data_IF_530273764358
#
_entry.id   IF_530273764358
#
_cell.length_a   1.000
_cell.length_b   1.000
_cell.length_c   1.000
_cell.angle_alpha   90.00
_cell.angle_beta   90.00
_cell.angle_gamma   90.00
#
_symmetry.space_group_name_H-M   'P 1'
#
loop_
_entity.id
_entity.type
_entity.pdbx_description
1 polymer ?
#
# COMPACT_ATOMS: atom_id res chain seq x y z
N UNK A 1 0.79 -0.41 17.61
CA UNK A 1 1.85 -0.64 16.20
C UNK A 1 1.70 0.79 16.24
N UNK A 2 0.64 0.98 15.21
CA UNK A 2 0.33 2.38 14.16
C UNK A 2 0.77 3.74 14.66
N UNK A 3 0.56 3.86 16.47
CA UNK A 3 0.93 4.51 17.21
C UNK A 3 2.54 4.71 17.60
N UNK A 4 3.09 3.66 17.30
CA UNK A 4 4.65 3.83 17.37
C UNK A 4 5.30 4.29 15.92
N UNK A 5 4.56 3.90 15.44
CA UNK A 5 4.98 4.64 13.88
C UNK A 5 4.51 5.90 13.61
N UNK A 6 4.08 6.64 13.82
CA UNK A 6 3.12 7.80 14.13
C UNK A 6 4.26 8.51 14.64
N UNK A 7 4.54 7.90 15.91
CA UNK A 7 5.78 8.67 16.27
C UNK A 7 7.16 8.66 15.69
N UNK A 8 7.30 7.57 14.93
CA UNK A 8 8.39 7.68 14.32
C UNK A 8 8.53 8.25 13.11
N UNK A 9 7.19 8.30 12.20
CA UNK A 9 7.19 9.03 11.01
C UNK A 9 7.48 10.68 11.68
N UNK A 10 6.62 11.09 12.78
CA UNK A 10 6.39 12.83 13.45
C UNK A 10 8.43 12.96 13.43
N UNK A 11 9.00 11.84 13.78
CA UNK A 11 10.35 11.98 13.99
C UNK A 11 11.40 12.49 13.09
N UNK A 12 10.92 11.52 11.95
CA UNK A 12 11.91 11.37 10.76
C UNK A 12 11.40 12.69 9.55
N UNK A 13 9.89 13.44 10.37
CA UNK A 13 9.92 14.54 9.56
C UNK A 13 10.31 16.17 10.36
N UNK A 14 10.86 16.01 11.46
CA UNK A 14 11.13 16.87 12.48
C UNK A 14 12.56 16.77 12.65
N UNK A 15 13.14 16.34 11.61
CA UNK A 15 14.84 16.61 11.88
C UNK A 15 15.77 16.49 12.68
N UNK A 16 16.94 16.13 13.11
CA UNK A 16 17.32 16.07 13.94
C UNK A 16 17.78 17.59 15.47
N UNK A 17 17.04 18.63 14.42
CA UNK A 17 17.26 20.12 15.50
C UNK A 17 16.12 19.93 16.45
N UNK A 18 15.71 18.84 17.08
CA UNK A 18 14.44 19.30 18.46
C UNK A 18 15.30 18.39 19.44
N UNK A 19 16.48 17.71 19.31
CA UNK A 19 17.31 16.83 20.27
C UNK A 19 18.45 17.58 20.29
N UNK A 20 18.70 18.73 21.26
CA UNK A 20 19.69 19.63 20.97
C UNK A 20 21.02 18.50 22.00
N UNK A 21 21.60 17.38 21.65
CA UNK A 21 22.69 16.90 21.96
C UNK A 21 23.62 16.72 20.71
N UNK A 22 24.71 17.73 20.38
CA UNK A 22 26.00 17.37 19.90
C UNK A 22 26.66 16.44 20.49
N UNK A 23 26.18 15.14 19.63
CA UNK A 23 26.79 13.74 19.91
C UNK A 23 28.30 13.68 19.24
N UNK A 24 29.28 14.13 19.65
CA UNK A 24 30.79 14.64 19.51
C UNK A 24 31.30 13.07 18.04
N UNK A 25 30.14 11.87 17.99
CA UNK A 25 30.33 10.91 17.36
C UNK A 25 30.76 11.12 15.66
N UNK A 26 32.25 10.77 15.27
CA UNK A 26 31.94 10.83 13.59
C UNK A 26 30.79 10.61 12.87
N UNK A 27 30.39 11.23 11.98
CA UNK A 27 29.48 10.70 10.89
C UNK A 27 29.58 9.02 10.30
N UNK A 28 28.59 8.22 11.10
CA UNK A 28 28.91 6.85 10.89
C UNK A 28 28.70 6.78 9.08
N UNK A 29 29.97 6.15 8.53
CA UNK A 29 30.60 5.65 7.84
C UNK A 29 30.11 4.01 7.44
N UNK A 30 28.49 4.63 6.82
CA UNK A 30 27.61 3.20 6.06
C UNK A 30 28.66 2.73 4.62
N UNK A 31 29.49 3.26 4.08
CA UNK A 31 30.28 2.94 2.81
C UNK A 31 31.22 1.84 3.60
N UNK A 32 31.86 1.80 4.53
CA UNK A 32 32.80 1.26 4.95
C UNK A 32 32.16 -0.38 5.19
N UNK A 33 30.97 -0.20 5.95
CA UNK A 33 29.79 -1.49 6.31
C UNK A 33 29.40 -1.97 5.15
N UNK A 34 29.34 -1.17 3.97
CA UNK A 34 28.70 -1.96 2.57
C UNK A 34 29.95 -3.09 1.77
N UNK A 35 31.04 -2.16 1.67
CA UNK A 35 32.77 -2.94 1.47
C UNK A 35 32.62 -3.99 2.12
N UNK A 36 32.41 -4.15 3.89
CA UNK A 36 32.74 -4.88 4.63
C UNK A 36 31.40 -6.46 3.81
N UNK A 37 30.25 -5.68 3.81
CA UNK A 37 29.07 -6.85 3.70
C UNK A 37 28.97 -7.56 2.10
N UNK A 38 30.24 -6.54 1.14
CA UNK A 38 30.14 -6.75 -0.29
C UNK A 38 28.61 -6.59 -1.00
N UNK A 39 28.57 -5.46 -0.51
CA UNK A 39 26.92 -4.63 -1.35
C UNK A 39 28.06 -4.16 -2.38
N UNK A 40 29.21 -3.71 -2.43
CA UNK A 40 29.81 -3.00 -3.55
C UNK A 40 30.05 -3.39 -4.43
N UNK A 41 29.65 -4.98 -4.90
CA UNK A 41 29.64 -5.53 -6.19
C UNK A 41 28.13 -5.51 -6.11
N UNK A 42 27.12 -5.14 -5.95
CA UNK A 42 25.61 -5.41 -6.34
C UNK A 42 25.31 -4.00 -6.82
N UNK A 43 26.15 -3.09 -6.31
CA UNK A 43 24.92 -1.48 -6.29
C UNK A 43 26.34 -0.26 -5.28
N UNK A 44 25.78 1.04 -6.17
CA UNK A 44 26.57 1.87 -5.37
C UNK A 44 25.35 3.30 -5.29
N UNK A 45 26.06 4.11 -4.44
CA UNK A 45 25.01 5.60 -4.25
C UNK A 45 26.23 6.03 -4.98
N UNK A 46 25.39 7.22 -5.85
CA UNK A 46 25.88 8.34 -6.20
C UNK A 46 24.56 9.52 -6.22
N UNK A 47 25.32 10.30 -5.69
CA UNK A 47 24.10 11.40 -5.19
C UNK A 47 23.34 11.31 -4.61
N UNK A 48 22.33 11.21 -4.93
CA UNK A 48 20.65 10.74 -4.14
C UNK A 48 20.16 9.84 -4.76
N UNK A 49 20.82 8.74 -5.39
CA UNK A 49 20.30 7.62 -6.32
C UNK A 49 21.29 6.66 -6.02
N UNK A 50 20.35 5.63 -5.68
CA UNK A 50 20.82 4.03 -5.38
C UNK A 50 21.17 3.46 -6.55
N UNK A 51 21.97 3.04 -7.45
CA UNK A 51 22.26 2.24 -8.63
C UNK A 51 22.65 1.10 -8.61
N UNK A 52 22.10 0.62 -8.71
CA UNK A 52 22.12 -1.45 -8.60
C UNK A 52 22.57 -1.63 -10.22
N UNK A 53 23.81 -2.49 -10.21
CA UNK A 53 24.49 -2.70 -11.53
C UNK A 53 23.49 -3.18 -12.51
N UNK A 54 24.51 -3.62 -13.62
CA UNK A 54 23.80 -4.56 -14.45
C UNK A 54 24.32 -5.38 -14.26
N UNK A 55 23.27 -6.57 -14.81
CA UNK A 55 23.80 -8.46 -14.33
C UNK A 55 23.37 -8.54 -12.84
N UNK A 56 22.81 -7.72 -11.70
CA UNK A 56 21.68 -8.34 -11.07
C UNK A 56 20.42 -8.21 -11.58
N UNK A 57 20.10 -9.88 -11.69
CA UNK A 57 18.94 -10.53 -11.82
C UNK A 57 17.84 -11.08 -10.72
N UNK A 58 18.42 -10.82 -9.81
CA UNK A 58 17.29 -10.57 -8.15
C UNK A 58 17.74 -9.81 -7.16
N UNK A 59 16.93 -9.34 -6.62
CA UNK A 59 16.52 -8.85 -5.25
C UNK A 59 16.38 -9.81 -4.03
N UNK A 60 17.11 -9.54 -3.07
CA UNK A 60 16.49 -10.25 -1.78
C UNK A 60 16.28 -11.98 -2.11
N UNK A 61 15.96 -12.73 -1.11
CA UNK A 61 15.45 -13.64 -1.09
C UNK A 61 14.41 -14.08 0.06
N UNK A 62 13.00 -14.51 -0.63
CA UNK A 62 11.91 -14.78 -0.20
C UNK A 62 12.35 -16.43 0.40
N UNK A 63 13.20 -16.29 1.77
CA UNK A 63 12.37 -17.79 2.60
C UNK A 63 11.43 -17.65 3.90
N UNK A 64 10.96 -16.70 3.54
CA UNK A 64 9.98 -16.22 4.32
C UNK A 64 8.69 -16.40 4.15
N UNK A 65 7.66 -16.49 5.02
CA UNK A 65 5.87 -16.49 4.95
C UNK A 65 6.13 -14.98 5.48
N UNK A 66 5.42 -14.20 4.12
CA UNK A 66 5.05 -13.11 4.25
C UNK A 66 3.75 -13.10 4.57
N UNK A 67 2.98 -12.35 5.59
CA UNK A 67 1.66 -12.14 5.55
C UNK A 67 1.16 -12.01 4.19
N UNK A 68 -0.12 -12.36 3.80
CA UNK A 68 -0.97 -12.24 2.61
C UNK A 68 -1.93 -11.33 3.24
N UNK A 69 -2.47 -10.18 3.14
CA UNK A 69 -3.65 -9.97 3.34
C UNK A 69 -4.68 -9.75 2.88
N UNK A 70 -4.78 -10.29 2.22
CA UNK A 70 -6.29 -10.80 1.24
C UNK A 70 -6.21 -11.95 1.72
N UNK A 71 -5.57 -13.06 1.62
CA UNK A 71 -6.20 -14.63 2.22
C UNK A 71 -5.95 -14.39 3.84
N UNK A 72 -5.54 -13.95 4.28
CA UNK A 72 -4.99 -13.72 5.70
C UNK A 72 -4.14 -14.51 6.41
N UNK A 73 -3.26 -14.82 5.34
CA UNK A 73 -2.34 -16.66 5.87
C UNK A 73 -0.87 -15.82 5.70
N UNK A 74 0.05 -16.69 6.32
CA UNK A 74 1.56 -16.06 5.98
C UNK A 74 1.45 -17.27 4.86
N UNK A 75 1.37 -16.87 3.95
CA UNK A 75 1.86 -18.17 2.61
C UNK A 75 3.44 -17.85 2.46
N UNK A 76 3.89 -19.56 2.14
CA UNK A 76 5.29 -19.64 2.06
C UNK A 76 5.54 -19.74 0.29
N UNK A 77 5.61 -18.76 0.24
CA UNK A 77 6.58 -18.50 -1.22
C UNK A 77 7.31 -19.27 -1.74
N UNK A 78 7.46 -20.18 -2.74
CA UNK A 78 8.91 -20.98 -2.95
C UNK A 78 9.42 -19.92 -4.17
N UNK A 79 10.84 -19.51 -3.68
CA UNK A 79 11.48 -18.14 -4.87
C UNK A 79 11.20 -19.20 -6.10
N UNK A 80 10.85 -18.72 -7.17
CA UNK A 80 10.85 -18.92 -8.27
C UNK A 80 12.36 -19.12 -8.80
N UNK A 81 13.16 -18.52 -8.52
CA UNK A 81 14.44 -18.23 -8.51
C UNK A 81 15.48 -18.38 -7.24
N UNK A 82 16.61 -18.66 -7.62
CA UNK A 82 17.58 -20.14 -6.41
C UNK A 82 18.60 -18.96 -6.03
N UNK A 83 18.13 -18.15 -6.72
CA UNK A 83 19.37 -16.78 -6.34
C UNK A 83 19.07 -15.97 -5.50
N UNK A 84 20.40 -15.39 -4.44
CA UNK A 84 20.22 -14.74 -3.44
C UNK A 84 20.61 -13.03 -4.11
N UNK A 85 19.68 -12.37 -3.70
CA UNK A 85 19.90 -11.04 -4.37
C UNK A 85 20.62 -10.08 -3.21
N UNK A 86 20.79 -8.75 -3.00
CA UNK A 86 21.13 -7.45 -2.25
C UNK A 86 19.65 -7.39 -1.46
N UNK A 87 19.54 -6.73 -0.57
CA UNK A 87 18.16 -6.03 0.05
C UNK A 87 18.73 -4.88 0.56
N UNK A 88 17.93 -3.72 0.88
CA UNK A 88 18.27 -2.20 0.89
C UNK A 88 17.16 -1.96 1.58
N UNK A 89 17.64 -1.26 2.99
CA UNK A 89 17.52 -1.20 3.88
C UNK A 89 17.85 0.31 4.46
N UNK A 90 17.16 1.13 5.02
CA UNK A 90 17.24 2.98 5.78
C UNK A 90 18.50 2.78 6.43
N UNK A 91 18.71 1.77 7.44
CA UNK A 91 19.45 2.04 8.29
C UNK A 91 20.73 1.72 7.56
N UNK A 92 21.18 1.33 6.30
CA UNK A 92 22.25 1.15 5.93
C UNK A 92 22.70 2.29 5.01
N UNK A 93 21.87 3.16 5.02
CA UNK A 93 22.62 4.85 4.54
C UNK A 93 23.03 5.75 5.39
N UNK A 94 22.83 5.70 6.88
CA UNK A 94 23.19 5.87 7.95
C UNK A 94 21.84 7.38 7.71
N UNK A 95 22.26 8.27 7.87
CA UNK A 95 21.59 9.84 7.98
C UNK A 95 21.13 10.20 6.43
N UNK A 96 21.67 9.79 5.64
CA UNK A 96 21.54 9.88 4.09
C UNK A 96 21.11 8.81 2.92
N UNK A 97 20.03 8.48 3.68
CA UNK A 97 19.24 7.19 2.45
C UNK A 97 19.06 8.07 1.20
N UNK A 98 18.92 7.08 -0.22
CA UNK A 98 18.45 7.46 -1.76
C UNK A 98 17.29 7.52 -1.96
N UNK A 99 17.00 8.67 -2.22
CA UNK A 99 15.09 9.08 -2.61
C UNK A 99 14.87 8.56 -3.80
N UNK A 100 16.26 8.12 -4.88
CA UNK A 100 15.63 7.52 -6.19
C UNK A 100 16.62 6.23 -6.27
N UNK A 101 16.31 5.59 -6.93
CA UNK A 101 16.77 4.10 -7.36
C UNK A 101 16.81 4.09 -9.01
N UNK A 102 17.94 3.84 -9.53
CA UNK A 102 18.38 3.22 -10.70
C UNK A 102 18.18 1.60 -10.77
N UNK A 103 17.33 0.70 -11.61
CA UNK A 103 16.83 -0.64 -11.51
C UNK A 103 17.88 -0.94 -13.00
N UNK A 104 17.70 -2.49 -12.92
CA UNK A 104 19.12 -3.03 -13.90
C UNK A 104 18.30 -3.47 -15.11
N UNK A 105 18.45 -3.28 -16.27
CA UNK A 105 17.70 -4.03 -17.54
C UNK A 105 17.48 -5.75 -17.18
N UNK A 106 18.88 -5.84 -16.83
CA UNK A 106 18.96 -7.74 -16.02
C UNK A 106 17.67 -8.36 -14.78
N UNK A 107 17.30 -7.09 -14.22
CA UNK A 107 16.36 -7.68 -12.91
C UNK A 107 14.86 -8.00 -13.65
N UNK A 108 14.34 -9.10 -12.75
CA UNK A 108 13.48 -10.16 -13.14
C UNK A 108 12.51 -10.60 -11.80
N UNK A 109 13.67 -10.69 -10.35
CA UNK A 109 13.16 -11.12 -9.54
C UNK A 109 13.44 -10.02 -8.54
N UNK A 110 12.17 -9.91 -7.68
CA UNK A 110 12.24 -8.98 -6.35
C UNK A 110 11.42 -9.38 -5.14
N UNK A 111 11.98 -10.22 -3.91
CA UNK A 111 11.73 -10.99 -3.41
C UNK A 111 11.13 -9.81 -1.75
N UNK A 112 10.50 -10.96 -0.85
CA UNK A 112 10.31 -9.89 0.19
C UNK A 112 11.31 -9.22 0.66
N UNK A 113 11.20 -8.24 1.28
CA UNK A 113 11.93 -7.01 1.76
C UNK A 113 13.02 -6.48 0.86
N UNK A 114 12.83 -6.44 0.16
CA UNK A 114 13.85 -5.56 -1.00
C UNK A 114 14.33 -4.66 -1.16
N UNK A 115 13.38 -4.10 -0.26
CA UNK A 115 13.48 -2.76 -0.18
C UNK A 115 12.99 -2.35 1.28
N UNK A 116 13.26 -1.69 2.15
CA UNK A 116 12.90 -1.96 3.52
C UNK A 116 12.83 -0.14 4.16
N UNK A 117 11.57 0.17 4.64
CA UNK A 117 11.53 1.41 5.47
C UNK A 117 12.28 3.23 4.67
N UNK A 118 12.56 2.58 3.02
CA UNK A 118 12.81 3.51 1.99
C UNK A 118 12.01 4.45 1.42
N UNK A 119 12.48 5.85 1.57
CA UNK A 119 11.66 7.32 0.71
C UNK A 119 12.08 7.23 -0.47
N UNK A 120 11.06 6.70 -1.97
CA UNK A 120 11.20 7.30 -2.73
C UNK A 120 10.63 8.70 -3.35
N UNK A 121 11.26 9.23 -3.69
CA UNK A 121 10.58 10.43 -4.63
C UNK A 121 10.04 10.11 -6.12
N UNK A 122 10.82 9.22 -6.31
CA UNK A 122 10.06 8.38 -7.81
C UNK A 122 10.77 7.10 -7.62
N UNK A 123 9.80 6.15 -8.04
CA UNK A 123 9.76 4.84 -7.97
C UNK A 123 8.98 3.91 -9.21
N UNK A 124 10.37 3.73 -10.18
CA UNK A 124 9.28 2.87 -11.85
C UNK A 124 9.29 1.07 -11.41
N UNK A 125 8.23 0.48 -11.25
CA UNK A 125 8.27 -1.12 -11.49
C UNK A 125 8.72 -1.59 -12.64
N UNK A 126 9.66 -2.47 -13.32
CA UNK A 126 10.06 -2.19 -14.46
C UNK A 126 9.24 -3.34 -15.04
N UNK A 127 8.94 -3.16 -16.67
CA UNK A 127 8.13 -4.15 -17.61
C UNK A 127 8.97 -5.27 -17.62
N UNK A 128 10.28 -5.03 -17.50
CA UNK A 128 10.50 -6.78 -17.78
C UNK A 128 10.72 -7.55 -16.63
N UNK A 129 10.08 -7.19 -15.40
CA UNK A 129 9.76 -8.12 -14.20
C UNK A 129 9.03 -8.69 -14.00
N UNK A 130 9.64 -10.60 -13.74
CA UNK A 130 9.04 -11.60 -13.83
C UNK A 130 8.16 -12.01 -12.29
N UNK A 131 8.66 -11.43 -11.53
CA UNK A 131 7.76 -11.89 -10.35
C UNK A 131 8.17 -10.89 -9.15
N UNK A 132 7.12 -10.28 -8.44
CA UNK A 132 7.55 -9.57 -7.36
C UNK A 132 6.81 -10.42 -6.26
N UNK A 133 7.15 -10.27 -5.03
CA UNK A 133 6.84 -11.02 -3.99
C UNK A 133 5.76 -9.85 -3.10
N UNK A 134 5.15 -10.29 -1.59
CA UNK A 134 4.62 -9.81 -1.41
C UNK A 134 5.61 -9.41 -0.62
N UNK A 135 5.40 -7.99 0.71
CA UNK A 135 6.23 -7.26 1.25
C UNK A 135 7.69 -6.78 0.17
N UNK A 136 7.80 -7.12 -0.63
CA UNK A 136 8.63 -6.65 -1.44
C UNK A 136 9.62 -5.10 -0.94
N UNK A 137 8.86 -4.12 -1.13
CA UNK A 137 8.62 -3.03 -0.27
C UNK A 137 8.04 -2.40 1.17
N UNK A 138 8.37 -3.33 1.91
CA UNK A 138 8.12 -3.64 3.18
C UNK A 138 8.26 -1.82 4.01
N UNK A 139 7.46 -0.87 4.54
CA UNK A 139 7.26 0.13 5.08
C UNK A 139 8.13 1.21 3.86
N UNK A 140 7.71 1.22 2.92
CA UNK A 140 8.55 1.96 1.99
C UNK A 140 6.93 3.58 1.66
N UNK A 141 7.87 4.82 1.53
CA UNK A 141 7.24 5.47 1.15
C UNK A 141 7.30 6.05 -0.34
N UNK A 142 6.81 6.36 -1.39
CA UNK A 142 6.52 6.59 -2.45
C UNK A 142 5.59 7.79 -2.86
N UNK A 143 6.71 9.01 -3.44
CA UNK A 143 5.83 10.10 -3.83
C UNK A 143 5.19 10.08 -5.23
N UNK A 144 5.87 9.26 -6.36
CA UNK A 144 5.44 8.83 -7.41
C UNK A 144 5.88 7.31 -7.12
N UNK A 145 4.55 7.03 -7.62
CA UNK A 145 4.86 5.09 -7.97
C UNK A 145 4.22 4.37 -9.78
N UNK A 146 5.63 4.71 -10.35
CA UNK A 146 5.34 4.21 -12.00
C UNK A 146 5.32 2.96 -12.11
N UNK A 147 3.96 2.54 -12.39
CA UNK A 147 3.86 0.86 -12.92
C UNK A 147 4.29 0.77 -14.57
N UNK A 148 5.26 0.13 -14.73
CA UNK A 148 5.34 -0.70 -16.04
C UNK A 148 5.52 -1.83 -16.21
N UNK A 149 5.39 -2.75 -15.07
CA UNK A 149 5.07 -4.02 -14.89
C UNK A 149 3.86 -4.39 -15.17
N UNK A 150 3.91 -5.51 -15.66
CA UNK A 150 2.32 -6.20 -16.50
C UNK A 150 2.42 -7.45 -15.31
N UNK A 151 2.67 -7.64 -14.18
CA UNK A 151 2.64 -8.35 -13.15
C UNK A 151 1.15 -8.58 -12.68
N UNK A 152 0.41 -9.36 -12.62
CA UNK A 152 -1.25 -9.44 -11.61
C UNK A 152 -1.15 -8.46 -10.48
N UNK A 153 -2.19 -7.95 -10.95
CA UNK A 153 -2.92 -6.84 -9.40
C UNK A 153 -2.77 -7.49 -8.44
N UNK A 154 -3.14 -9.06 -7.90
CA UNK A 154 -3.09 -9.72 -6.90
C UNK A 154 -1.54 -9.29 -6.42
N UNK A 155 -0.21 -9.73 -7.10
CA UNK A 155 1.03 -9.48 -6.79
C UNK A 155 1.67 -8.29 -6.64
N UNK A 156 1.36 -7.52 -7.69
CA UNK A 156 1.34 -5.99 -7.81
C UNK A 156 0.93 -5.34 -6.48
N UNK A 157 -0.40 -5.36 -5.66
CA UNK A 157 -0.63 -4.83 -4.60
C UNK A 157 -0.11 -5.27 -3.20
N UNK A 158 0.27 -6.93 -3.22
CA UNK A 158 0.48 -7.40 -2.05
C UNK A 158 2.04 -7.21 -1.92
N UNK A 159 2.71 -6.96 -2.98
CA UNK A 159 4.29 -6.27 -2.76
C UNK A 159 4.31 -4.83 -1.93
N UNK A 160 3.23 -4.33 -1.71
CA UNK A 160 3.10 -2.91 -1.34
C UNK A 160 2.09 -2.59 -0.27
N UNK A 161 1.75 -4.28 0.14
CA UNK A 161 1.39 -3.82 1.91
C UNK A 161 2.24 -2.84 2.93
N UNK A 162 1.08 -2.38 3.78
CA UNK A 162 2.29 -1.31 4.47
C UNK A 162 2.82 0.09 3.98
N UNK A 163 2.81 0.26 2.35
CA UNK A 163 3.23 0.95 1.95
C UNK A 163 2.60 2.31 2.32
N UNK A 164 3.35 3.50 1.54
CA UNK A 164 2.90 4.69 1.67
C UNK A 164 2.84 5.19 0.14
N UNK A 165 1.72 5.47 -0.38
CA UNK A 165 1.72 5.53 -2.38
C UNK A 165 1.31 6.96 -2.21
N UNK A 166 1.65 8.21 -2.74
CA UNK A 166 1.42 9.60 -2.78
C UNK A 166 0.16 9.91 -4.33
N UNK A 167 0.74 9.10 -5.44
CA UNK A 167 0.79 9.06 -6.39
C UNK A 167 0.98 8.07 -6.99
N UNK A 168 0.22 7.44 -8.18
CA UNK A 168 0.50 6.24 -9.08
C UNK A 168 0.50 6.66 -10.44
N UNK A 169 1.01 6.20 -11.54
CA UNK A 169 1.75 6.68 -12.42
C UNK A 169 1.17 5.16 -13.23
N UNK A 170 0.93 5.24 -14.82
CA UNK A 170 0.95 4.40 -15.54
C UNK A 170 1.03 4.93 -16.85
N UNK A 171 2.02 4.38 -17.72
CA UNK A 171 1.84 4.50 -19.25
C UNK A 171 0.50 4.64 -19.77
N UNK A 172 -0.08 5.47 -20.90
CA UNK A 172 -0.63 5.55 -21.49
C UNK A 172 -1.24 4.45 -22.68
N UNK A 173 -0.41 3.73 -22.90
CA UNK A 173 -0.42 2.47 -23.56
C UNK A 173 -0.22 1.31 -23.27
N UNK A 174 -0.01 1.34 -21.87
CA UNK A 174 -0.10 0.08 -20.70
C UNK A 174 -1.18 -1.10 -20.85
N UNK A 175 -1.46 -2.11 -20.92
CA UNK A 175 -1.87 -2.99 -21.25
C UNK A 175 -3.03 -3.15 -20.26
N UNK A 176 -2.46 -3.79 -18.89
CA UNK A 176 -3.54 -3.86 -17.84
C UNK A 176 -3.98 -2.60 -17.00
N UNK A 177 -3.44 -1.91 -17.06
CA UNK A 177 -3.46 -0.82 -16.00
C UNK A 177 -3.83 0.71 -16.73
N UNK A 178 -4.62 1.23 -15.97
CA UNK A 178 -4.26 2.59 -16.00
C UNK A 178 -4.29 3.67 -14.69
N UNK A 179 -4.34 5.08 -14.94
CA UNK A 179 -4.19 5.76 -13.08
C UNK A 179 -4.88 7.89 -13.67
N UNK A 180 -5.74 7.19 -13.10
CA UNK A 180 -6.55 8.83 -13.35
C UNK A 180 -6.73 9.48 -12.25
N UNK A 181 -5.57 10.88 -11.89
CA UNK A 181 -5.65 11.78 -11.11
C UNK A 181 -4.76 11.26 -10.07
N UNK A 182 -3.79 9.72 -10.51
CA UNK A 182 -3.08 9.17 -9.58
C UNK A 182 -3.74 8.41 -8.60
N UNK A 183 -4.87 8.25 -8.85
CA UNK A 183 -5.48 6.39 -8.64
C UNK A 183 -5.41 5.68 -9.56
N UNK A 184 -5.28 4.45 -8.90
CA UNK A 184 -4.85 3.11 -10.06
C UNK A 184 -5.90 2.62 -10.38
N UNK A 185 -6.29 1.66 -11.50
CA UNK A 185 -7.58 1.07 -12.17
C UNK A 185 -7.06 -0.20 -13.27
N UNK A 186 -7.89 -1.26 -13.38
CA UNK A 186 -7.39 -2.05 -14.22
C UNK A 186 -7.54 -0.71 -15.65
N UNK A 187 -7.72 -1.42 -17.27
CA UNK A 187 -7.24 -0.70 -18.12
C UNK A 187 -8.63 -0.30 -18.91
N UNK A 188 -9.78 -0.85 -18.48
CA UNK A 188 -10.87 -0.79 -18.65
C UNK A 188 -11.59 0.26 -17.99
N UNK A 189 -11.58 0.98 -16.76
CA UNK A 189 -11.84 1.52 -15.94
C UNK A 189 -12.48 1.10 -14.81
N UNK A 190 -13.19 -0.19 -15.10
CA UNK A 190 -14.05 -0.80 -14.54
C UNK A 190 -13.99 -1.04 -12.78
N UNK A 191 -12.61 -1.40 -12.47
CA UNK A 191 -11.98 -1.55 -11.21
C UNK A 191 -10.83 -0.77 -10.70
N UNK A 192 -11.56 -0.26 -9.71
CA UNK A 192 -10.64 0.60 -8.74
C UNK A 192 -9.98 -0.43 -7.73
N UNK A 193 -8.58 -0.12 -8.29
CA UNK A 193 -7.37 -1.06 -7.95
C UNK A 193 -6.94 -0.63 -6.59
N UNK A 194 -6.47 0.92 -6.28
CA UNK A 194 -5.34 1.58 -5.19
C UNK A 194 -6.12 2.82 -5.27
N UNK A 195 -6.77 3.20 -4.36
CA UNK A 195 -6.43 4.90 -4.10
C UNK A 195 -5.11 5.11 -2.98
N UNK A 196 -4.34 6.27 -3.52
CA UNK A 196 -2.78 6.24 -2.82
C UNK A 196 -3.13 6.42 -1.05
N UNK A 197 -2.68 5.86 -0.52
CA UNK A 197 -2.97 6.61 1.47
C UNK A 197 -2.17 7.54 1.27
N UNK A 198 -1.08 7.72 0.76
CA UNK A 198 -0.43 9.30 1.45
C UNK A 198 -0.80 10.50 0.63
N UNK A 199 -1.84 10.43 0.08
CA UNK A 199 -2.96 11.39 -0.01
C UNK A 199 -3.28 12.17 0.89
N UNK A 200 -3.50 13.63 0.65
CA UNK A 200 -4.65 14.20 1.98
C UNK A 200 -5.75 14.63 1.82
N UNK A 201 -6.59 14.37 0.64
CA UNK A 201 -7.51 14.86 0.19
C UNK A 201 -9.04 14.47 1.61
N UNK A 202 -9.87 15.52 1.68
CA UNK A 202 -10.78 15.16 2.65
C UNK A 202 -11.95 14.29 2.16
N UNK A 203 -11.92 14.31 0.85
CA UNK A 203 -13.26 13.94 0.23
C UNK A 203 -12.49 13.24 -1.40
N UNK A 204 -13.16 12.05 -1.87
CA UNK A 204 -12.92 11.57 -3.01
C UNK A 204 -14.11 11.05 -4.00
N UNK A 205 -14.35 11.41 -5.14
CA UNK A 205 -15.45 11.05 -5.54
C UNK A 205 -15.11 9.90 -6.80
N UNK A 206 -15.59 8.27 -6.48
CA UNK A 206 -15.10 7.52 -7.63
C UNK A 206 -15.53 7.60 -8.77
N UNK A 207 -15.06 7.24 -9.83
CA UNK A 207 -15.42 8.11 -11.36
C UNK A 207 -16.94 7.15 -11.46
N UNK A 208 -17.42 7.61 -12.29
CA UNK A 208 -18.59 6.94 -13.01
C UNK A 208 -17.82 5.93 -14.08
N UNK A 209 -18.80 4.64 -13.93
CA UNK A 209 -18.61 3.89 -14.72
C UNK A 209 -17.13 2.53 -13.94
N UNK A 210 -17.07 2.84 -12.66
CA UNK A 210 -16.43 1.98 -11.89
C UNK A 210 -17.59 1.10 -11.13
N UNK A 211 -17.65 -0.16 -11.59
CA UNK A 211 -18.13 -1.48 -10.99
C UNK A 211 -17.89 -1.98 -10.07
N UNK A 212 -16.60 -1.92 -9.42
CA UNK A 212 -15.60 -3.07 -8.99
C UNK A 212 -14.85 -1.82 -7.49
N UNK A 213 -14.50 -2.12 -6.62
CA UNK A 213 -13.80 -2.12 -5.64
C UNK A 213 -13.17 -2.94 -5.12
N UNK A 214 -11.61 -3.08 -5.84
CA UNK A 214 -10.58 -4.27 -5.18
C UNK A 214 -10.24 -4.28 -3.89
N UNK A 215 -10.39 -5.68 -3.24
CA UNK A 215 -9.51 -5.72 -2.06
C UNK A 215 -8.98 -4.12 -1.42
N UNK A 216 -8.97 -3.86 0.10
CA UNK A 216 -7.87 -3.16 0.95
C UNK A 216 -7.73 -2.27 -0.39
N UNK A 217 -8.70 -1.54 -1.28
CA UNK A 217 -8.29 -0.39 -2.08
C UNK A 217 -8.51 0.71 -1.84
N UNK A 218 -8.67 0.99 -0.52
CA UNK A 218 -8.50 2.41 -0.05
C UNK A 218 -8.20 1.95 1.78
N UNK A 219 -6.75 2.51 1.49
CA UNK A 219 -6.00 2.31 3.31
C UNK A 219 -5.51 3.98 3.34
N UNK A 220 -6.63 4.91 3.72
CA UNK A 220 -6.21 6.08 3.95
C UNK A 220 -6.71 6.70 5.39
N UNK A 221 -5.92 7.69 6.24
CA UNK A 221 -6.14 8.28 6.95
C UNK A 221 -6.74 9.72 6.95
N UNK A 222 -7.04 10.33 5.83
CA UNK A 222 -7.28 11.42 5.74
C UNK A 222 -8.60 11.70 5.21
N UNK A 223 -9.33 10.65 4.13
CA UNK A 223 -10.90 10.70 3.45
C UNK A 223 -11.67 10.85 4.89
N UNK A 224 -12.60 11.64 4.88
CA UNK A 224 -13.70 11.91 5.38
C UNK A 224 -15.41 11.53 5.12
N UNK A 225 -15.06 11.56 3.54
CA UNK A 225 -16.34 11.14 2.22
C UNK A 225 -15.63 10.63 1.22
N UNK A 226 -16.06 9.86 0.72
CA UNK A 226 -16.37 8.70 -0.28
C UNK A 226 -17.65 9.16 -0.81
N UNK A 227 -17.73 9.51 -2.26
CA UNK A 227 -19.24 8.96 -3.39
C UNK A 227 -18.76 8.02 -3.95
N UNK A 228 -19.93 6.81 -4.32
CA UNK A 228 -19.87 5.91 -5.06
C UNK A 228 -20.55 6.16 -6.15
N UNK A 229 -20.26 5.57 -7.53
CA UNK A 229 -20.72 5.71 -8.34
C UNK A 229 -22.37 5.04 -8.71
N UNK A 230 -23.51 5.56 -8.91
CA UNK A 230 -24.38 4.35 -9.50
C UNK A 230 -23.83 3.48 -10.58
N UNK A 231 -24.11 2.28 -10.36
CA UNK A 231 -23.35 1.20 -11.26
C UNK A 231 -22.40 0.21 -10.46
N UNK A 232 -21.51 0.77 -9.43
CA UNK A 232 -20.93 -0.16 -8.63
C UNK A 232 -21.87 -1.24 -7.96
N UNK A 233 -21.37 -2.74 -7.97
CA UNK A 233 -21.98 -3.82 -8.27
C UNK A 233 -20.91 -4.72 -7.08
N UNK A 234 -19.70 -4.08 -6.37
CA UNK A 234 -19.12 -5.30 -5.82
C UNK A 234 -18.36 -4.04 -4.81
N UNK A 235 -17.82 -4.86 -3.93
CA UNK A 235 -16.90 -3.66 -2.74
C UNK A 235 -16.08 -5.12 -2.00
N UNK A 236 -14.68 -5.02 -2.73
CA UNK A 236 -14.26 -6.01 -2.17
C UNK A 236 -13.71 -6.19 -0.52
N UNK A 237 -12.96 -7.07 -0.03
CA UNK A 237 -12.75 -7.43 1.39
C UNK A 237 -11.72 -5.94 2.15
N UNK A 238 -11.96 -5.88 3.13
CA UNK A 238 -11.15 -4.81 3.51
C UNK A 238 -11.05 -3.20 2.80
N UNK A 239 -12.20 -3.24 1.97
CA UNK A 239 -11.83 -2.23 0.84
C UNK A 239 -11.52 -0.77 1.20
N UNK A 240 -12.26 -0.86 2.12
CA UNK A 240 -11.98 0.67 3.37
C UNK A 240 -11.53 0.36 4.45
N UNK A 241 -10.85 -0.50 4.58
CA UNK A 241 -10.21 -0.89 5.98
C UNK A 241 -9.56 0.17 6.23
N UNK A 242 -8.87 0.47 7.73
CA UNK A 242 -8.50 1.77 7.80
C UNK A 242 -8.70 3.03 7.91
N UNK A 243 -10.14 3.41 6.96
CA UNK A 243 -10.01 4.58 6.68
C UNK A 243 -10.34 5.35 7.88
N UNK A 244 -9.28 5.82 8.89
CA UNK A 244 -9.75 6.24 10.17
C UNK A 244 -10.71 7.50 10.50
N UNK A 245 -10.60 8.12 9.60
CA UNK A 245 -11.55 9.47 9.16
C UNK A 245 -12.38 9.93 8.63
N UNK A 246 -13.20 8.50 8.04
CA UNK A 246 -13.99 8.11 7.14
C UNK A 246 -15.44 8.21 8.03
N UNK A 247 -16.27 9.31 8.16
CA UNK A 247 -17.54 10.00 8.93
C UNK A 247 -18.34 9.15 7.85
N UNK A 248 -19.07 9.59 7.02
CA UNK A 248 -20.08 8.35 6.32
C UNK A 248 -19.81 7.52 4.68
N UNK A 249 -20.94 7.04 4.53
CA UNK A 249 -20.66 6.29 2.97
C UNK A 249 -21.99 5.67 2.70
N UNK A 250 -22.73 5.84 1.77
CA UNK A 250 -23.41 5.61 1.09
C UNK A 250 -23.56 4.53 0.28
N UNK A 251 -23.58 3.66 0.15
CA UNK A 251 -23.56 2.12 -0.59
C UNK A 251 -24.83 2.37 -1.67
N UNK A 252 -24.24 2.50 -2.99
CA UNK A 252 -25.60 2.62 -4.01
C UNK A 252 -26.72 1.19 -4.46
N UNK A 253 -27.62 1.09 -4.91
CA UNK A 253 -28.43 0.41 -4.58
C UNK A 253 -28.35 -0.78 -5.35
N UNK A 254 -26.75 -0.84 -6.41
CA UNK A 254 -26.48 -1.53 -7.30
C UNK A 254 -25.57 -2.35 -7.05
N UNK A 255 -25.43 -2.17 -5.50
CA UNK A 255 -24.32 -3.12 -4.90
C UNK A 255 -25.08 -4.27 -4.27
N UNK A 256 -24.53 -5.09 -4.71
CA UNK A 256 -24.65 -6.90 -4.12
C UNK A 256 -24.01 -8.05 -3.33
N UNK A 257 -22.78 -7.08 -3.23
CA UNK A 257 -21.58 -8.02 -2.64
C UNK A 257 -20.92 -6.76 -1.77
N UNK A 258 -20.71 -7.36 -0.56
CA UNK A 258 -19.71 -6.44 0.05
C UNK A 258 -19.25 -7.19 0.90
N UNK A 259 -17.62 -7.35 1.00
CA UNK A 259 -16.45 -8.44 1.19
C UNK A 259 -16.12 -8.01 2.83
N UNK A 260 -15.44 -9.06 3.24
CA UNK A 260 -15.40 -9.18 4.49
C UNK A 260 -14.57 -7.87 5.03
N UNK A 261 -14.44 -7.39 6.25
CA UNK A 261 -13.80 -6.58 6.99
C UNK A 261 -13.84 -5.36 6.01
N UNK A 262 -15.25 -5.47 5.40
CA UNK A 262 -14.92 -3.75 4.08
C UNK A 262 -14.99 -2.35 5.05
N UNK A 263 -15.26 -2.38 6.18
CA UNK A 263 -14.80 -0.86 6.72
C UNK A 263 -14.09 -1.38 8.42
N UNK A 264 -13.17 -2.83 8.33
CA UNK A 264 -12.65 -2.88 9.49
C UNK A 264 -12.05 -1.56 10.02
N UNK A 265 -11.31 -1.03 11.09
CA UNK A 265 -10.69 0.02 11.49
C UNK A 265 -11.34 1.42 11.25
N UNK A 266 -12.57 1.58 10.62
CA UNK A 266 -13.16 2.98 10.21
C UNK A 266 -13.82 3.54 11.45
N UNK A 267 -12.91 3.88 12.47
CA UNK A 267 -13.30 4.41 13.87
C UNK A 267 -13.75 5.56 14.04
N UNK A 268 -14.03 6.49 13.03
CA UNK A 268 -15.23 7.61 12.85
C UNK A 268 -16.26 7.67 11.91
N UNK A 269 -16.33 6.36 11.72
CA UNK A 269 -17.57 5.92 10.59
C UNK A 269 -19.06 5.77 11.69
N UNK A 270 -19.70 6.91 11.11
CA UNK A 270 -20.63 7.10 12.12
C UNK A 270 -22.29 6.49 11.75
N UNK A 271 -22.28 6.57 9.94
CA UNK A 271 -23.60 6.49 9.43
C UNK A 271 -23.16 5.25 8.06
N UNK A 272 -23.58 4.27 7.48
CA UNK A 272 -23.13 3.38 6.72
C UNK A 272 -24.91 3.52 6.32
N UNK A 273 -25.28 3.70 4.82
CA UNK A 273 -26.68 3.86 4.44
C UNK A 273 -26.48 2.43 2.95
N UNK A 274 -26.86 1.47 3.35
CA UNK A 274 -26.96 0.24 2.36
C UNK A 274 -28.48 0.11 1.69
N UNK A 275 -28.71 -0.88 1.04
CA UNK A 275 -29.54 -0.59 0.07
C UNK A 275 -30.38 -2.04 0.95
N UNK A 276 -31.77 -1.60 0.48
CA UNK A 276 -32.67 -3.17 0.95
C UNK A 276 -32.27 -4.23 -0.05
N UNK A 277 -32.20 -5.41 1.01
CA UNK A 277 -32.03 -7.06 0.69
C UNK A 277 -30.65 -7.04 0.23
N UNK A 278 -29.93 -6.39 0.61
CA UNK A 278 -28.61 -6.41 0.52
C UNK A 278 -27.82 -7.70 1.43
N UNK A 279 -27.27 -8.65 0.82
CA UNK A 279 -26.56 -10.09 1.74
C UNK A 279 -25.20 -9.08 2.69
N UNK A 280 -25.55 -9.19 3.84
CA UNK A 280 -24.17 -8.83 4.48
C UNK A 280 -23.52 -9.98 5.10
N UNK A 281 -22.49 -10.55 4.75
CA UNK A 281 -21.44 -10.79 5.73
C UNK A 281 -21.57 -10.72 6.90
N UNK A 282 -21.37 -11.62 7.73
CA UNK A 282 -21.60 -11.38 9.64
C UNK A 282 -20.29 -10.46 9.45
N UNK A 283 -18.83 -10.52 9.36
CA UNK A 283 -17.67 -9.88 8.96
C UNK A 283 -17.38 -8.82 8.66
N UNK A 284 -18.65 -7.81 7.95
CA UNK A 284 -18.42 -6.39 7.78
C UNK A 284 -18.53 -5.24 8.59
N UNK A 285 -19.03 -5.92 10.15
CA UNK A 285 -18.94 -5.27 10.99
C UNK A 285 -18.04 -4.76 11.54
N UNK A 286 -17.60 -4.15 12.43
CA UNK A 286 -16.00 -3.32 12.69
C UNK A 286 -16.24 -3.74 14.14
N UNK A 287 -17.02 -5.05 14.58
CA UNK A 287 -17.07 -5.32 16.12
C UNK A 287 -15.45 -6.32 16.63
N UNK A 288 -14.95 -6.67 15.21
CA UNK A 288 -13.59 -7.44 15.50
C UNK A 288 -12.43 -6.02 16.51
N UNK A 289 -12.50 -4.81 15.74
CA UNK A 289 -11.57 -3.90 16.19
C UNK A 289 -11.86 -3.63 17.92
N UNK A 290 -10.86 -4.02 18.58
CA UNK A 290 -11.36 -4.08 20.25
C UNK A 290 -11.36 -2.08 20.37
N UNK A 291 -11.70 -1.33 19.71
CA UNK A 291 -11.96 -0.03 19.73
C UNK A 291 -12.78 0.87 19.24
N UNK A 292 -13.83 -0.07 19.01
CA UNK A 292 -15.67 1.06 18.71
C UNK A 292 -16.46 1.29 19.61
N UNK A 293 -16.64 2.36 19.32
CA UNK A 293 -17.68 2.50 20.36
C UNK A 293 -19.18 2.05 19.74
N UNK A 294 -20.22 1.69 20.57
CA UNK A 294 -21.47 0.99 20.71
C UNK A 294 -22.24 1.33 19.93
N UNK A 295 -22.25 2.66 18.85
CA UNK A 295 -23.30 3.73 18.65
C UNK A 295 -22.58 3.24 17.38
N UNK A 296 -22.49 2.66 16.29
CA UNK A 296 -22.28 1.86 14.87
C UNK A 296 -23.90 1.76 14.44
N UNK A 297 -24.50 2.46 13.74
CA UNK A 297 -26.13 2.54 13.56
C UNK A 297 -26.06 2.00 11.46
N UNK A 298 -26.30 0.65 11.27
CA UNK A 298 -26.09 0.62 9.97
C UNK A 298 -28.32 1.03 9.53
N UNK A 299 -28.05 2.09 8.59
CA UNK A 299 -29.84 2.48 7.73
C UNK A 299 -29.62 2.05 6.69
N UNK A 300 -31.07 1.06 6.32
CA UNK A 300 -31.43 0.78 5.16
C UNK A 300 -31.98 2.06 4.24
N UNK A 301 -32.07 2.41 3.06
CA UNK A 301 -33.46 3.14 2.24
C UNK A 301 -34.52 3.36 2.93
N UNK A 302 -35.10 2.23 3.40
CA UNK A 302 -36.30 2.54 4.27
C UNK A 302 -36.35 2.90 5.52
N UNK A 303 -34.98 3.43 5.94
CA UNK A 303 -35.32 3.58 7.42
C UNK A 303 -34.96 2.76 8.07
N UNK A 304 -35.20 1.26 8.10
CA UNK A 304 -34.40 0.20 9.37
C UNK A 304 -33.31 0.20 9.65
N UNK A 305 -33.14 0.52 11.29
CA UNK A 305 -32.22 0.17 11.77
C UNK A 305 -31.64 -1.22 12.00
N UNK A 306 -30.67 -1.72 11.67
CA UNK A 306 -30.21 -3.02 11.94
C UNK A 306 -29.09 -2.80 12.92
N UNK A 307 -29.66 -3.00 13.98
CA UNK A 307 -28.75 -2.59 14.99
C UNK A 307 -28.08 -3.78 15.41
N UNK A 308 -26.92 -3.88 15.75
CA UNK A 308 -26.34 -5.27 15.71
C UNK A 308 -26.82 -5.76 17.34
N UNK A 309 -27.12 -6.65 17.04
CA UNK A 309 -28.00 -7.66 18.12
C UNK A 309 -26.87 -7.92 19.42
N UNK A 310 -27.19 -8.00 20.50
CA UNK A 310 -25.94 -8.96 20.90
C UNK A 310 -26.06 -10.48 20.85
#
# INVERSE_FOLDING_TARGET
>A
MKRFFLLLLALVLLGPAALGEEDDDPPYDWRADWEAWGYDQYAEVQDDTLIIFEGVTALSQASHSTWDPISREFVKTKPKFLETGPRFEDMMFGDHPPHQVSLPSTLRYMGGESFYCLHFNAFTLPEQLEVLEAGAFEFCFFDVLRIESTLPAQELLNSFYDCTVITYEVPEDHPLYHAIDGVLFFKDGKTLLAYPGGRTDEHYDVPAGVEHIWPYAFGTDYLKTISLPIGLKTIGNGAFSDCSRLQCIAIPLTVTEIGDYAFWGCVSLELVSLPDGLTINKDINPRHAQYYTDDFIYRGDNGDTLSSGH
#
